data_IF_534295998522
#
_entry.id   IF_534295998522
#
_cell.length_a   1.000
_cell.length_b   1.000
_cell.length_c   1.000
_cell.angle_alpha   90.00
_cell.angle_beta   90.00
_cell.angle_gamma   90.00
#
_symmetry.space_group_name_H-M   'P 1'
#
loop_
_entity.id
_entity.type
_entity.pdbx_description
1 polymer ?
#
# COMPACT_ATOMS: atom_id res chain seq x y z
N UNK A 1 10.97 17.29 -14.47
CA UNK A 1 11.73 16.99 -15.24
C UNK A 1 11.60 15.36 -15.50
N UNK A 2 11.59 15.17 -16.57
CA UNK A 2 11.73 14.27 -17.57
C UNK A 2 12.21 12.74 -16.73
N UNK A 3 11.45 11.71 -16.60
CA UNK A 3 11.90 10.72 -16.21
C UNK A 3 12.18 9.77 -17.07
N UNK A 4 13.64 8.97 -16.76
CA UNK A 4 13.67 8.23 -18.18
C UNK A 4 14.09 6.76 -17.81
N UNK A 5 14.15 6.14 -16.55
CA UNK A 5 14.76 4.69 -15.84
C UNK A 5 13.86 5.23 -14.57
N UNK A 6 13.32 4.00 -14.55
CA UNK A 6 12.28 3.31 -13.52
C UNK A 6 12.56 2.07 -13.25
N UNK A 7 12.92 2.18 -11.60
CA UNK A 7 13.18 0.58 -10.63
C UNK A 7 11.90 0.73 -9.57
N UNK A 8 10.75 -0.37 -10.10
CA UNK A 8 10.10 -0.71 -8.79
C UNK A 8 9.98 -2.21 -8.42
N UNK A 9 10.05 -1.89 -6.84
CA UNK A 9 10.08 -3.54 -6.23
C UNK A 9 8.33 -3.20 -5.65
N UNK A 10 8.18 -4.72 -5.75
CA UNK A 10 6.59 -4.81 -5.00
C UNK A 10 5.50 -4.28 -5.18
N UNK A 11 5.19 -3.28 -6.37
CA UNK A 11 4.51 -2.29 -6.30
C UNK A 11 3.93 -2.92 -7.11
N UNK A 12 2.46 -2.48 -7.33
CA UNK A 12 1.52 -2.32 -8.79
C UNK A 12 0.46 -1.13 -8.72
N UNK A 13 1.08 -0.23 -8.76
CA UNK A 13 0.32 1.24 -9.59
C UNK A 13 -0.51 1.48 -10.22
N UNK A 14 -0.11 0.57 -11.58
CA UNK A 14 -1.26 1.09 -12.40
C UNK A 14 -2.82 -0.33 -11.62
N UNK A 15 -2.86 -1.20 -11.04
CA UNK A 15 -3.67 -1.29 -10.35
C UNK A 15 -4.27 -0.58 -8.76
N UNK A 16 -3.29 -0.41 -8.16
CA UNK A 16 -3.34 -0.19 -6.79
C UNK A 16 -3.81 1.62 -6.47
N UNK A 17 -3.36 2.45 -7.41
CA UNK A 17 -3.53 3.84 -7.16
C UNK A 17 -5.04 4.06 -7.95
N UNK A 18 -5.79 5.60 -7.72
CA UNK A 18 -6.56 6.09 -8.29
C UNK A 18 -5.97 6.97 -9.05
N UNK A 19 -6.84 7.26 -10.17
CA UNK A 19 -6.90 7.42 -11.80
C UNK A 19 -5.58 6.34 -12.14
N UNK A 20 -5.79 5.03 -12.27
CA UNK A 20 -5.48 4.26 -12.60
C UNK A 20 -4.46 4.30 -14.06
N UNK A 21 -5.31 4.25 -14.77
CA UNK A 21 -4.81 4.69 -16.22
C UNK A 21 -3.85 5.79 -16.44
N UNK A 22 -3.56 6.60 -15.34
CA UNK A 22 -2.09 7.83 -15.25
C UNK A 22 -0.89 6.78 -15.44
N UNK A 23 -0.88 5.76 -14.40
CA UNK A 23 0.10 5.26 -14.28
C UNK A 23 0.49 4.43 -15.77
N UNK A 24 -0.38 4.08 -16.41
CA UNK A 24 -0.70 3.46 -17.91
C UNK A 24 0.23 4.10 -19.19
N UNK A 25 -0.18 5.18 -18.59
CA UNK A 25 0.48 6.54 -19.63
C UNK A 25 1.67 6.99 -19.30
N UNK A 26 1.89 6.72 -17.82
CA UNK A 26 3.62 7.09 -17.35
C UNK A 26 4.42 6.31 -17.81
N UNK A 27 4.14 5.00 -17.25
CA UNK A 27 4.70 3.73 -17.67
C UNK A 27 5.14 3.41 -19.01
N UNK A 28 4.31 3.27 -19.67
CA UNK A 28 4.47 4.14 -21.66
C UNK A 28 5.63 4.47 -22.07
N UNK A 29 6.52 5.80 -20.98
CA UNK A 29 7.16 6.70 -21.43
C UNK A 29 8.55 6.46 -20.89
N UNK A 30 8.67 5.49 -20.17
CA UNK A 30 9.81 5.43 -19.12
C UNK A 30 10.56 4.31 -20.02
N UNK A 31 12.21 3.88 -19.39
CA UNK A 31 12.54 2.39 -19.20
C UNK A 31 12.20 1.71 -18.07
N UNK A 32 11.55 0.60 -18.16
CA UNK A 32 10.75 0.37 -16.64
C UNK A 32 11.24 -1.35 -16.75
N UNK A 33 12.03 -1.33 -15.42
CA UNK A 33 12.57 -2.52 -14.79
C UNK A 33 11.41 -2.94 -13.85
N UNK A 34 10.98 -3.74 -13.36
CA UNK A 34 9.88 -4.75 -12.61
C UNK A 34 10.33 -5.59 -11.81
N UNK A 35 10.31 -5.31 -10.10
CA UNK A 35 10.93 -7.03 -9.37
C UNK A 35 9.74 -7.16 -8.69
N UNK A 36 9.30 -8.01 -9.08
CA UNK A 36 7.64 -8.74 -8.59
C UNK A 36 7.64 -9.93 -8.28
N UNK A 37 6.79 -10.95 -8.09
CA UNK A 37 6.52 -12.20 -7.75
C UNK A 37 5.33 -12.91 -9.20
N UNK A 38 4.67 -11.93 -9.61
CA UNK A 38 4.05 -12.21 -10.41
C UNK A 38 4.22 -11.41 -11.76
N UNK A 39 3.52 -11.67 -12.71
CA UNK A 39 3.69 -10.84 -14.16
C UNK A 39 1.84 -9.66 -13.95
N UNK A 40 2.25 -8.68 -13.22
CA UNK A 40 0.84 -8.17 -12.41
C UNK A 40 0.83 -6.98 -13.66
N UNK A 41 -0.37 -6.11 -13.33
CA UNK A 41 -0.62 -5.18 -14.38
C UNK A 41 0.22 -4.06 -14.49
N UNK A 42 1.13 -3.78 -13.32
CA UNK A 42 3.10 -3.02 -13.27
C UNK A 42 3.92 -3.64 -14.30
N UNK A 43 4.15 -5.04 -14.26
CA UNK A 43 4.87 -5.70 -15.39
C UNK A 43 4.66 -6.11 -16.68
N UNK A 44 3.42 -5.79 -16.75
CA UNK A 44 3.43 -5.83 -18.23
C UNK A 44 3.61 -4.36 -19.54
N UNK A 45 3.75 -3.49 -18.52
CA UNK A 45 4.87 -2.31 -18.92
C UNK A 45 6.11 -2.41 -18.80
N UNK A 46 6.93 -3.22 -17.80
CA UNK A 46 8.19 -3.10 -17.89
C UNK A 46 8.80 -3.96 -19.29
N UNK A 47 10.02 -3.26 -19.39
CA UNK A 47 11.10 -3.51 -20.33
C UNK A 47 11.85 -5.16 -19.76
N UNK A 48 11.76 -4.98 -18.45
CA UNK A 48 12.61 -5.64 -17.81
C UNK A 48 12.18 -6.44 -16.79
N UNK A 49 11.52 -7.82 -16.41
CA UNK A 49 11.00 -8.11 -15.13
C UNK A 49 12.08 -9.08 -14.82
N UNK A 50 12.36 -8.48 -13.54
CA UNK A 50 13.05 -9.90 -12.18
C UNK A 50 12.37 -10.03 -11.22
N UNK A 51 12.21 -11.59 -11.77
CA UNK A 51 11.80 -12.54 -10.22
C UNK A 51 11.93 -12.32 -9.10
N UNK A 52 11.59 -11.65 -7.98
CA UNK A 52 11.92 -11.59 -6.66
C UNK A 52 11.40 -12.47 -5.74
N UNK A 53 12.33 -13.22 -5.08
CA UNK A 53 11.73 -13.97 -4.18
C UNK A 53 10.89 -13.66 -3.19
N UNK A 54 9.90 -14.95 -2.76
CA UNK A 54 8.47 -14.67 -2.38
C UNK A 54 9.12 -13.79 -0.89
N UNK A 55 8.60 -13.13 -0.24
CA UNK A 55 8.83 -12.48 1.43
C UNK A 55 8.27 -13.14 2.37
N UNK A 56 7.32 -14.15 2.18
CA UNK A 56 7.05 -15.00 3.26
C UNK A 56 8.12 -15.91 3.37
N UNK A 57 8.61 -16.82 2.44
CA UNK A 57 8.96 -18.32 2.66
C UNK A 57 10.48 -18.16 1.96
N UNK A 58 11.17 -18.15 0.95
CA UNK A 58 12.10 -17.78 0.38
C UNK A 58 12.92 -16.46 0.49
N UNK A 59 13.21 -15.38 1.44
CA UNK A 59 14.24 -14.37 1.44
C UNK A 59 13.92 -14.38 2.83
N UNK A 60 15.16 -13.49 3.42
CA UNK A 60 15.29 -12.68 4.61
C UNK A 60 15.08 -11.45 5.14
N UNK A 61 13.91 -11.29 6.37
CA UNK A 61 13.67 -9.93 6.00
C UNK A 61 13.54 -9.86 7.50
N UNK A 62 13.38 -8.57 8.08
CA UNK A 62 12.93 -8.53 10.07
C UNK A 62 11.67 -7.59 9.60
N UNK A 63 10.67 -7.83 10.00
CA UNK A 63 9.31 -7.24 10.27
C UNK A 63 8.74 -6.85 11.68
N UNK A 64 8.66 -5.85 12.05
CA UNK A 64 7.97 -5.58 13.03
C UNK A 64 6.11 -5.04 13.32
N UNK A 65 6.02 -5.69 14.43
CA UNK A 65 4.17 -5.29 14.67
C UNK A 65 4.14 -4.88 16.18
N UNK A 66 3.44 -4.13 15.81
CA UNK A 66 2.45 -3.42 17.62
C UNK A 66 0.91 -4.28 17.74
N UNK A 67 0.97 -4.60 19.24
CA UNK A 67 -0.39 -5.30 19.31
C UNK A 67 -0.26 -5.72 20.62
N UNK A 68 -1.46 -5.56 21.03
CA UNK A 68 -1.55 -6.30 22.33
C UNK A 68 -0.78 -5.58 23.68
N UNK A 69 -0.68 -4.38 23.37
CA UNK A 69 0.40 -3.70 24.52
C UNK A 69 2.05 -4.16 24.46
N UNK A 70 2.48 -4.67 23.09
CA UNK A 70 3.59 -4.97 22.98
C UNK A 70 4.45 -4.64 21.43
N UNK A 71 5.57 -4.33 21.41
CA UNK A 71 5.88 -4.64 19.91
C UNK A 71 6.94 -5.88 19.82
N UNK A 72 6.42 -6.21 18.80
CA UNK A 72 7.38 -7.77 17.84
C UNK A 72 8.08 -7.93 16.99
N UNK A 73 8.95 -7.68 16.81
CA UNK A 73 10.14 -7.99 15.82
C UNK A 73 10.40 -9.49 15.31
N UNK A 74 10.13 -9.68 14.44
CA UNK A 74 10.31 -11.15 13.72
C UNK A 74 10.93 -11.22 12.61
N UNK A 75 11.53 -12.38 12.31
CA UNK A 75 12.67 -12.72 11.03
C UNK A 75 11.38 -13.51 10.32
N UNK A 76 11.68 -13.45 8.90
CA UNK A 76 11.50 -14.26 8.09
C UNK A 76 12.16 -14.53 7.48
N UNK A 77 12.09 -16.02 7.07
CA UNK A 77 13.81 -16.84 6.51
C UNK A 77 13.19 -18.03 5.80
N UNK A 78 14.00 -18.32 5.08
CA UNK A 78 13.93 -19.54 3.57
C UNK A 78 13.35 -20.46 4.64
N UNK A 79 11.83 -20.86 4.34
CA UNK A 79 11.85 -22.34 4.76
C UNK A 79 11.04 -23.17 3.40
N UNK A 80 11.45 -23.06 2.60
CA UNK A 80 11.54 -23.80 1.62
C UNK A 80 12.42 -23.68 0.62
N UNK A 81 12.92 -24.05 -0.34
CA UNK A 81 14.07 -23.98 -1.35
C UNK A 81 14.04 -23.15 -2.62
N UNK A 82 14.18 -22.09 -3.24
CA UNK A 82 13.78 -21.79 -4.81
C UNK A 82 13.58 -22.34 -5.10
N UNK A 83 12.16 -21.80 -6.04
CA UNK A 83 11.68 -22.73 -7.35
C UNK A 83 12.33 -22.73 -8.22
N UNK A 84 12.63 -21.30 -8.70
CA UNK A 84 13.02 -20.90 -9.65
C UNK A 84 14.57 -20.22 -9.82
N UNK A 85 14.88 -19.36 -10.94
CA UNK A 85 16.10 -18.00 -10.52
C UNK A 85 16.24 -17.20 -9.42
N UNK A 86 14.67 -17.03 -8.70
CA UNK A 86 14.32 -16.00 -7.94
C UNK A 86 15.47 -15.30 -7.05
N UNK A 87 15.28 -13.82 -7.04
CA UNK A 87 16.31 -13.49 -6.14
C UNK A 87 15.61 -12.44 -4.84
N UNK A 88 16.46 -12.46 -3.59
CA UNK A 88 16.05 -11.39 -2.67
C UNK A 88 15.97 -9.65 -3.31
N UNK A 89 14.76 -9.39 -3.46
CA UNK A 89 14.47 -8.30 -4.20
C UNK A 89 14.81 -6.85 -3.42
N UNK A 90 15.20 -6.85 -2.00
CA UNK A 90 16.23 -5.94 -1.03
C UNK A 90 17.48 -6.00 -1.01
N UNK A 91 17.83 -7.22 -1.40
CA UNK A 91 19.14 -7.29 -0.99
C UNK A 91 19.89 -8.10 -2.28
N UNK A 92 19.84 -9.34 -2.60
CA UNK A 92 20.62 -9.85 -3.59
C UNK A 92 20.49 -9.30 -4.96
N UNK A 93 19.27 -8.93 -5.48
CA UNK A 93 19.16 -8.34 -6.70
C UNK A 93 19.78 -7.14 -6.63
N UNK A 94 19.73 -5.86 -5.56
CA UNK A 94 20.62 -4.45 -5.70
C UNK A 94 21.84 -4.85 -5.43
N UNK A 95 22.59 -6.13 -4.96
CA UNK A 95 24.07 -6.51 -4.86
C UNK A 95 24.42 -6.55 -5.88
N UNK A 96 23.83 -7.50 -7.03
CA UNK A 96 24.11 -7.81 -8.22
C UNK A 96 24.11 -6.59 -9.34
N UNK A 97 22.88 -5.79 -8.90
CA UNK A 97 22.75 -4.52 -9.82
C UNK A 97 24.34 -3.27 -9.36
N UNK A 98 23.79 -3.41 -8.06
CA UNK A 98 25.34 -2.72 -8.01
C UNK A 98 26.90 -3.06 -8.23
N UNK A 99 26.88 -4.45 -8.41
CA UNK A 99 28.28 -4.98 -8.92
C UNK A 99 28.01 -4.79 -10.21
N UNK A 100 27.51 -4.63 -10.94
CA UNK A 100 27.09 -4.74 -12.59
C UNK A 100 27.76 -3.33 -12.88
N UNK A 101 27.03 -1.95 -12.08
CA UNK A 101 27.22 -0.70 -12.43
C UNK A 101 28.31 -0.26 -12.20
N UNK A 102 29.10 -0.72 -11.02
CA UNK A 102 30.91 -0.96 -10.47
C UNK A 102 31.39 -1.45 -11.80
N UNK A 103 30.88 -2.81 -12.60
CA UNK A 103 32.17 -3.15 -13.81
C UNK A 103 31.75 -2.04 -14.83
N UNK A 104 30.91 -1.39 -15.09
CA UNK A 104 30.64 -0.34 -16.14
C UNK A 104 31.06 1.30 -15.53
N UNK A 105 31.95 1.06 -14.30
CA UNK A 105 32.87 1.91 -13.75
C UNK A 105 31.47 3.30 -13.14
N UNK A 106 30.89 2.61 -12.30
CA UNK A 106 30.18 3.34 -11.45
C UNK A 106 29.83 2.34 -9.72
N UNK A 107 31.07 2.61 -9.27
CA UNK A 107 31.05 1.52 -7.94
C UNK A 107 30.58 2.34 -7.02
N UNK A 108 30.14 3.46 -6.58
CA UNK A 108 29.80 3.78 -5.56
C UNK A 108 28.61 3.20 -4.69
N UNK A 109 27.98 2.57 -5.40
CA UNK A 109 26.95 1.29 -4.63
C UNK A 109 27.45 0.58 -3.85
N UNK A 110 28.56 -0.24 -4.74
CA UNK A 110 29.06 -1.44 -4.27
C UNK A 110 30.01 -1.61 -3.21
N UNK A 111 30.54 -0.18 -3.49
CA UNK A 111 31.84 -0.56 -2.46
C UNK A 111 30.87 0.08 -0.97
N UNK A 112 29.51 0.73 -1.30
CA UNK A 112 28.73 1.11 0.06
C UNK A 112 28.24 0.05 0.70
N UNK A 113 27.97 -1.41 -0.38
CA UNK A 113 27.05 -2.70 0.26
C UNK A 113 28.55 -3.31 0.71
N UNK A 114 29.79 -3.33 -0.02
CA UNK A 114 30.68 -3.39 0.82
C UNK A 114 31.64 -3.24 2.33
N UNK A 115 30.67 -2.39 2.48
CA UNK A 115 31.51 -1.49 3.69
C UNK A 115 30.67 -2.24 5.00
N UNK A 116 29.45 -3.08 4.75
CA UNK A 116 28.67 -3.62 5.42
C UNK A 116 29.53 -4.78 6.41
N UNK A 117 29.99 -5.20 7.26
CA UNK A 117 30.65 -5.71 7.99
C UNK A 117 30.26 -6.85 8.98
N UNK A 118 30.09 -8.15 8.74
CA UNK A 118 29.46 -9.28 9.46
C UNK A 118 29.42 -8.91 10.71
N UNK A 119 28.73 -8.66 11.79
CA UNK A 119 28.73 -7.75 13.25
C UNK A 119 29.53 -8.76 14.26
N UNK A 120 29.70 -10.29 13.84
CA UNK A 120 30.79 -11.44 14.24
C UNK A 120 32.28 -11.64 13.55
N UNK A 121 31.79 -12.05 12.46
CA UNK A 121 33.22 -12.13 12.01
C UNK A 121 33.93 -11.48 10.72
N UNK A 122 33.41 -10.02 11.13
CA UNK A 122 33.92 -8.46 10.23
C UNK A 122 34.17 -8.86 9.01
N UNK A 123 33.60 -9.72 8.32
CA UNK A 123 34.02 -10.40 7.06
C UNK A 123 32.84 -9.12 6.20
N UNK A 124 33.17 -9.26 4.83
CA UNK A 124 32.60 -8.13 3.84
C UNK A 124 31.73 -9.13 2.90
N UNK A 125 30.61 -8.37 2.38
CA UNK A 125 30.00 -9.28 1.81
C UNK A 125 30.76 -10.15 0.44
N UNK A 126 31.19 -11.26 0.29
CA UNK A 126 31.42 -12.21 -1.26
C UNK A 126 30.67 -12.20 -2.47
N UNK A 127 29.05 -12.26 -2.39
CA UNK A 127 27.99 -12.58 -3.37
C UNK A 127 26.76 -11.40 -2.61
N UNK A 128 25.84 -12.08 -3.54
CA UNK A 128 24.54 -11.26 -3.25
C UNK A 128 23.75 -12.24 -1.79
N UNK A 129 23.61 -13.69 -1.51
CA UNK A 129 23.44 -14.39 -0.06
C UNK A 129 23.95 -13.83 0.88
N UNK A 130 25.61 -13.84 0.75
CA UNK A 130 26.42 -12.96 1.88
C UNK A 130 25.84 -12.04 1.93
N UNK A 131 25.37 -10.74 1.29
CA UNK A 131 25.06 -9.82 1.70
C UNK A 131 23.63 -9.83 2.36
N UNK A 132 22.86 -10.37 1.39
CA UNK A 132 21.55 -10.82 2.18
C UNK A 132 22.04 -11.12 3.64
N UNK A 133 21.93 -11.85 4.09
CA UNK A 133 22.36 -12.57 5.65
C UNK A 133 23.30 -11.45 6.38
N UNK A 134 24.33 -11.01 6.10
CA UNK A 134 24.71 -10.22 6.87
C UNK A 134 24.24 -8.32 6.98
N UNK A 135 23.61 -7.88 5.92
CA UNK A 135 21.93 -6.87 6.08
C UNK A 135 21.68 -7.57 7.46
N UNK A 136 21.02 -8.88 6.84
CA UNK A 136 19.94 -9.14 8.22
C UNK A 136 20.38 -8.93 9.50
N UNK A 137 21.38 -9.51 9.37
CA UNK A 137 22.24 -9.84 11.04
C UNK A 137 22.52 -8.22 11.21
N UNK A 138 23.04 -6.88 10.71
CA UNK A 138 23.26 -5.68 10.85
C UNK A 138 21.63 -5.28 11.76
N UNK A 139 21.00 -5.32 10.72
CA UNK A 139 19.80 -4.47 11.14
C UNK A 139 18.78 -5.00 11.86
N UNK A 140 18.70 -6.14 12.58
CA UNK A 140 18.74 -7.23 13.74
C UNK A 140 19.56 -6.54 15.14
N UNK A 141 21.00 -6.84 14.81
CA UNK A 141 21.76 -6.83 15.57
C UNK A 141 21.35 -6.29 16.89
N UNK A 142 20.49 -4.88 17.41
CA UNK A 142 20.20 -4.84 18.89
C UNK A 142 19.24 -5.35 19.37
N UNK A 143 19.11 -6.82 18.82
CA UNK A 143 17.66 -7.55 19.63
C UNK A 143 18.91 -9.19 20.26
N UNK A 144 19.40 -9.44 19.11
CA UNK A 144 20.97 -10.64 19.46
C UNK A 144 21.92 -10.23 20.09
N UNK A 145 22.73 -9.37 19.56
CA UNK A 145 24.07 -8.92 19.77
C UNK A 145 23.23 -7.13 20.81
N UNK A 146 22.75 -6.82 21.89
CA UNK A 146 22.29 -5.55 22.29
C UNK A 146 23.52 -5.27 22.89
N UNK A 147 24.09 -3.82 23.02
CA UNK A 147 24.76 -2.92 23.66
C UNK A 147 24.24 -3.23 25.15
N UNK A 148 23.14 -2.62 25.80
CA UNK A 148 22.51 -3.00 26.66
C UNK A 148 21.69 -4.09 27.33
N UNK A 149 21.63 -5.10 27.61
CA UNK A 149 20.52 -6.01 28.47
C UNK A 149 19.20 -5.57 27.68
N UNK A 150 18.34 -5.99 26.75
CA UNK A 150 16.95 -5.57 26.57
C UNK A 150 16.32 -5.61 27.72
N UNK A 151 14.95 -5.03 27.73
CA UNK A 151 13.99 -5.40 28.56
C UNK A 151 12.93 -6.53 28.24
N UNK A 152 12.55 -6.57 26.85
CA UNK A 152 11.92 -7.67 26.65
C UNK A 152 12.57 -9.04 26.56
N UNK A 153 12.41 -10.32 25.49
CA UNK A 153 12.47 -10.99 25.23
C UNK A 153 14.15 -10.87 25.56
N UNK A 154 14.78 -12.50 26.19
CA UNK A 154 16.39 -12.62 25.83
C UNK A 154 16.53 -13.84 24.55
N UNK A 155 17.46 -13.03 24.21
CA UNK A 155 17.98 -13.71 22.71
C UNK A 155 19.82 -13.70 23.24
N UNK A 156 19.65 -15.22 22.76
CA UNK A 156 21.48 -15.64 23.10
C UNK A 156 22.26 -15.83 21.60
N UNK A 157 22.16 -14.90 21.05
CA UNK A 157 22.93 -14.75 19.80
C UNK A 157 21.80 -14.41 18.13
N UNK A 158 22.54 -14.93 17.27
CA UNK A 158 21.98 -14.66 16.21
C UNK A 158 21.22 -16.25 15.64
N UNK A 159 21.78 -16.96 16.13
CA UNK A 159 21.30 -18.49 15.70
C UNK A 159 19.86 -18.96 16.90
N UNK A 160 19.87 -18.17 17.67
CA UNK A 160 18.87 -18.43 19.29
C UNK A 160 17.82 -17.32 18.58
N UNK A 161 17.97 -15.92 18.08
CA UNK A 161 16.95 -15.04 17.59
C UNK A 161 16.32 -15.86 16.53
N UNK A 162 17.07 -16.56 15.34
CA UNK A 162 16.76 -17.58 14.47
C UNK A 162 15.65 -18.64 14.22
N UNK A 163 15.89 -19.17 15.49
CA UNK A 163 15.32 -20.03 15.91
C UNK A 163 14.09 -19.98 16.76
N UNK A 164 13.73 -19.21 17.53
CA UNK A 164 12.48 -18.41 18.14
C UNK A 164 11.93 -17.99 16.93
N UNK A 165 12.38 -17.15 16.13
CA UNK A 165 12.02 -16.04 15.19
C UNK A 165 11.09 -15.24 15.27
N UNK A 166 11.21 -14.72 16.79
CA UNK A 166 10.55 -13.30 17.07
C UNK A 166 11.03 -12.68 18.65
N UNK A 167 11.27 -11.53 18.74
CA UNK A 167 10.86 -10.77 19.71
C UNK A 167 10.34 -10.06 20.75
N UNK A 168 9.97 -10.32 21.71
CA UNK A 168 9.03 -9.15 22.37
C UNK A 168 9.44 -8.12 23.14
N UNK A 169 8.90 -6.89 23.17
CA UNK A 169 9.41 -5.94 23.83
C UNK A 169 9.15 -6.34 25.74
N UNK A 170 9.45 -5.51 26.41
CA UNK A 170 8.44 -5.34 27.57
C UNK A 170 7.08 -4.37 27.12
N UNK A 171 5.94 -4.99 28.17
CA UNK A 171 4.90 -4.04 28.13
C UNK A 171 4.81 -3.17 28.08
N UNK A 172 4.02 -2.36 27.06
CA UNK A 172 3.79 -0.91 27.12
C UNK A 172 3.29 0.13 28.41
N UNK A 173 4.22 0.98 28.74
CA UNK A 173 3.73 1.89 29.86
C UNK A 173 2.80 3.05 29.51
N UNK A 174 1.89 2.42 30.17
CA UNK A 174 0.58 3.65 30.16
C UNK A 174 0.87 4.64 30.54
N UNK A 175 0.39 5.84 29.89
CA UNK A 175 1.03 7.15 30.24
C UNK A 175 2.20 7.37 30.10
N UNK A 176 3.22 7.01 30.06
CA UNK A 176 4.52 7.25 29.98
C UNK A 176 5.03 8.83 29.20
N UNK A 177 3.74 9.08 28.51
CA UNK A 177 4.02 10.47 27.63
C UNK A 177 3.48 11.48 29.01
N UNK A 178 2.43 11.03 29.60
CA UNK A 178 2.24 12.22 30.25
C UNK A 178 3.34 12.70 31.28
N UNK A 179 3.84 11.90 31.71
CA UNK A 179 5.51 12.49 32.59
C UNK A 179 6.37 12.69 32.17
N UNK A 180 6.77 12.12 31.02
CA UNK A 180 7.95 13.04 29.33
C UNK A 180 7.87 13.85 29.43
N UNK A 181 6.18 14.05 28.88
CA UNK A 181 5.77 15.07 27.68
C UNK A 181 5.21 14.80 26.47
N UNK A 182 4.84 14.95 25.38
CA UNK A 182 4.40 14.77 24.27
C UNK A 182 5.39 15.03 23.55
N UNK A 183 5.74 14.85 22.28
CA UNK A 183 6.86 15.47 21.36
C UNK A 183 5.96 16.29 20.52
N UNK A 184 5.58 17.12 21.31
CA UNK A 184 4.72 18.58 20.44
C UNK A 184 5.77 20.01 21.02
N UNK A 185 5.43 20.61 20.19
CA UNK A 185 6.36 21.93 20.93
C UNK A 185 5.87 22.48 22.30
N UNK A 186 4.65 21.86 22.88
CA UNK A 186 3.61 22.46 23.90
C UNK A 186 4.10 21.62 24.54
N UNK A 187 4.59 20.29 24.24
CA UNK A 187 4.82 18.89 25.45
C UNK A 187 3.81 18.22 25.74
N UNK A 188 2.49 19.67 25.64
CA UNK A 188 1.27 18.64 25.81
C UNK A 188 0.28 17.75 24.55
N UNK A 189 -1.01 17.22 24.76
CA UNK A 189 -1.81 16.91 23.65
C UNK A 189 -2.54 18.45 23.40
N UNK A 190 -2.49 18.55 21.89
CA UNK A 190 -2.31 19.73 21.50
C UNK A 190 -3.74 19.96 20.45
N UNK A 191 -5.36 20.12 21.14
CA UNK A 191 -6.86 20.45 20.86
C UNK A 191 -6.25 21.75 19.69
N UNK A 192 -5.57 22.74 20.67
CA UNK A 192 -5.05 23.75 19.26
C UNK A 192 -3.80 23.47 18.75
N UNK A 193 -3.11 23.10 17.62
CA UNK A 193 -2.01 22.62 17.32
C UNK A 193 -1.12 23.85 16.75
N UNK A 194 -0.34 23.98 17.84
CA UNK A 194 0.67 25.44 18.20
C UNK A 194 2.11 24.43 16.85
N UNK A 195 2.47 22.23 16.61
CA UNK A 195 2.85 21.93 15.81
C UNK A 195 2.65 22.41 14.72
N UNK A 196 1.13 22.57 14.21
CA UNK A 196 0.68 22.53 13.29
C UNK A 196 1.08 23.77 12.51
N UNK A 197 0.57 24.79 13.03
CA UNK A 197 0.86 26.56 13.34
C UNK A 197 2.04 26.78 13.05
N UNK A 198 2.98 26.40 13.30
CA UNK A 198 4.70 26.24 13.51
C UNK A 198 4.51 26.10 11.88
N UNK A 199 4.50 24.50 11.23
CA UNK A 199 4.79 23.84 10.47
C UNK A 199 3.95 24.92 8.77
N UNK A 200 2.86 25.09 8.89
CA UNK A 200 2.20 25.27 7.70
C UNK A 200 2.90 27.35 7.93
N UNK A 201 3.34 27.76 8.61
CA UNK A 201 4.17 29.08 9.03
C UNK A 201 5.22 29.18 8.26
N UNK A 202 5.95 28.09 8.30
CA UNK A 202 6.89 28.00 7.76
C UNK A 202 7.26 27.55 5.96
N UNK A 203 6.22 27.10 5.61
CA UNK A 203 5.49 26.92 4.40
C UNK A 203 5.14 27.82 3.65
N UNK A 204 4.44 28.72 4.44
CA UNK A 204 3.56 30.05 3.90
C UNK A 204 4.97 31.12 3.59
N UNK A 205 5.58 31.29 4.90
CA UNK A 205 7.19 32.05 4.42
C UNK A 205 7.88 31.89 3.09
N UNK A 206 8.51 30.28 3.18
CA UNK A 206 9.30 29.74 2.16
C UNK A 206 8.22 29.93 0.55
N UNK A 207 6.48 29.97 0.44
CA UNK A 207 5.99 30.51 -0.35
C UNK A 207 5.72 31.80 -0.54
N UNK A 208 6.17 32.66 0.32
CA UNK A 208 5.96 34.02 0.25
C UNK A 208 4.09 34.79 0.29
N UNK A 209 3.56 33.97 1.17
CA UNK A 209 2.23 33.92 1.05
C UNK A 209 1.43 33.76 2.64
N UNK A 210 0.16 33.31 2.82
CA UNK A 210 -0.52 33.29 4.24
C UNK A 210 -0.48 31.88 4.15
N UNK A 211 -1.01 31.00 5.98
CA UNK A 211 -1.49 30.19 5.64
C UNK A 211 -2.81 29.70 5.20
N UNK A 212 -3.50 30.96 5.33
CA UNK A 212 -5.18 31.35 4.55
C UNK A 212 -5.21 30.71 3.56
N UNK A 213 -3.84 31.27 2.43
CA UNK A 213 -3.93 31.26 1.26
C UNK A 213 -3.20 29.65 0.96
N UNK A 214 -2.73 28.77 1.79
CA UNK A 214 -2.03 27.85 1.86
C UNK A 214 -3.38 26.67 1.90
N UNK A 215 -3.99 26.97 2.79
CA UNK A 215 -4.98 26.31 3.10
C UNK A 215 -6.10 26.38 1.98
N UNK A 216 -6.34 27.63 1.37
CA UNK A 216 -7.07 27.44 0.37
C UNK A 216 -6.63 26.87 -1.07
N UNK A 217 -4.96 27.20 -0.98
CA UNK A 217 -4.44 25.98 -2.14
C UNK A 217 -4.48 24.43 -2.04
N UNK A 218 -4.75 24.37 -0.74
CA UNK A 218 -4.79 23.08 -0.49
C UNK A 218 -6.21 22.51 -0.14
N UNK A 219 -7.54 23.32 -0.47
CA UNK A 219 -8.84 23.17 -0.67
C UNK A 219 -9.20 23.10 0.54
N UNK A 220 -8.92 23.79 1.48
CA UNK A 220 -9.75 23.54 2.98
C UNK A 220 -10.78 24.72 3.06
N UNK A 221 -11.70 24.59 3.20
CA UNK A 221 -12.72 26.06 4.31
C UNK A 221 -11.98 26.65 4.93
N UNK A 222 -11.61 25.73 6.52
CA UNK A 222 -11.16 26.99 7.20
C UNK A 222 -9.54 27.77 7.25
N UNK A 223 -9.86 28.73 7.94
CA UNK A 223 -9.10 30.13 7.99
C UNK A 223 -9.20 30.65 9.34
N UNK A 224 -7.75 30.99 9.69
CA UNK A 224 -7.48 31.61 10.40
C UNK A 224 -7.27 30.69 11.41
N UNK A 225 -7.63 31.04 12.99
CA UNK A 225 -7.37 30.02 14.25
C UNK A 225 -8.45 28.95 13.90
N UNK A 226 -9.26 28.61 12.81
CA UNK A 226 -9.82 27.24 12.66
C UNK A 226 -9.00 26.25 12.03
N UNK A 227 -8.17 26.42 11.20
CA UNK A 227 -7.18 25.86 10.35
C UNK A 227 -6.57 24.86 12.01
N UNK A 228 -6.22 25.31 12.80
CA UNK A 228 -5.36 24.62 13.84
C UNK A 228 -6.39 23.98 15.28
N UNK A 229 -7.43 23.71 14.82
CA UNK A 229 -8.21 23.68 15.63
C UNK A 229 -9.26 22.23 15.24
N UNK A 230 -9.49 20.65 15.74
CA UNK A 230 -10.29 20.45 15.03
C UNK A 230 -11.69 20.94 14.86
N UNK A 231 -11.79 20.64 13.63
CA UNK A 231 -13.45 21.28 13.40
C UNK A 231 -14.06 20.87 11.91
N UNK A 232 -15.34 20.76 11.34
CA UNK A 232 -15.75 20.08 9.86
C UNK A 232 -15.39 20.81 8.50
N UNK A 233 -14.77 19.92 7.58
CA UNK A 233 -14.33 20.54 6.21
C UNK A 233 -15.78 19.70 5.62
N UNK A 234 -16.14 20.29 4.43
CA UNK A 234 -17.16 19.34 3.86
C UNK A 234 -16.51 18.37 2.75
N UNK A 235 -16.59 17.36 2.71
CA UNK A 235 -15.81 16.31 1.40
C UNK A 235 -16.23 16.65 0.15
N UNK A 236 -14.91 16.95 -0.45
CA UNK A 236 -14.50 16.82 -1.59
C UNK A 236 -15.31 15.72 -2.05
N UNK A 237 -16.22 16.13 -3.38
CA UNK A 237 -16.55 14.94 -4.30
C UNK A 237 -16.87 15.24 -5.25
N UNK A 238 -16.13 13.98 -6.05
CA UNK A 238 -16.06 14.23 -8.00
C UNK A 238 -17.03 13.70 -8.57
N UNK A 239 -17.57 14.03 -9.47
CA UNK A 239 -19.33 13.91 -9.88
C UNK A 239 -20.34 14.35 -9.42
N UNK A 240 -21.06 14.86 -10.00
CA UNK A 240 -22.06 15.46 -9.65
C UNK A 240 -23.99 15.23 -9.44
N UNK A 241 -24.33 15.29 -8.33
CA UNK A 241 -25.69 14.37 -8.39
C UNK A 241 -26.32 14.26 -8.88
N UNK A 242 -26.78 14.96 -10.49
CA UNK A 242 -27.35 14.59 -11.34
C UNK A 242 -26.84 13.59 -12.00
N UNK A 243 -25.63 13.60 -12.07
CA UNK A 243 -25.28 12.65 -13.66
C UNK A 243 -24.76 11.71 -12.53
N UNK A 244 -24.25 11.50 -11.48
CA UNK A 244 -23.81 10.53 -10.54
C UNK A 244 -24.20 10.48 -9.43
N UNK A 245 -25.53 10.13 -9.06
CA UNK A 245 -26.08 10.02 -7.89
C UNK A 245 -25.73 9.17 -6.50
N UNK A 246 -24.81 8.27 -6.94
CA UNK A 246 -24.33 7.42 -6.23
C UNK A 246 -23.45 7.38 -5.75
N UNK A 247 -22.43 7.42 -4.11
CA UNK A 247 -21.13 7.77 -3.67
C UNK A 247 -20.80 6.50 -3.87
N UNK A 248 -19.31 5.69 -3.88
CA UNK A 248 -18.79 5.01 -4.25
C UNK A 248 -17.79 4.74 -2.76
N UNK A 249 -18.55 3.87 -2.15
CA UNK A 249 -17.97 2.95 -0.70
C UNK A 249 -17.37 1.73 -1.05
N UNK A 250 -15.77 1.84 -1.42
CA UNK A 250 -14.59 1.21 -1.82
C UNK A 250 -14.34 1.01 0.06
N UNK A 251 -13.72 -0.74 0.01
CA UNK A 251 -13.79 -1.35 1.32
C UNK A 251 -12.83 -2.34 0.68
N UNK A 252 -11.55 -2.91 1.46
CA UNK A 252 -11.14 -4.34 1.43
C UNK A 252 -11.64 -5.50 1.99
N UNK A 253 -11.46 -6.45 0.84
CA UNK A 253 -12.05 -8.01 1.57
C UNK A 253 -11.22 -8.33 3.15
N UNK A 254 -11.36 -8.93 3.66
CA UNK A 254 -10.64 -9.60 4.99
C UNK A 254 -9.90 -10.40 4.21
N UNK A 255 -10.28 -11.20 2.94
CA UNK A 255 -8.94 -11.81 2.37
C UNK A 255 -7.64 -11.31 1.26
N UNK A 256 -8.15 -10.23 1.37
CA UNK A 256 -7.08 -9.28 0.96
C UNK A 256 -5.77 -9.14 1.01
N UNK A 257 -4.63 -10.28 0.68
CA UNK A 257 -3.24 -10.04 0.97
C UNK A 257 -2.88 -8.33 0.45
N UNK A 258 -3.57 -7.44 0.56
CA UNK A 258 -3.38 -6.01 0.08
C UNK A 258 -4.03 -6.51 -1.70
N UNK A 259 -3.44 -6.49 -2.91
CA UNK A 259 -3.47 -7.00 -4.13
C UNK A 259 -2.95 -7.91 -4.77
N UNK A 260 -3.05 -8.81 -3.84
CA UNK A 260 -2.15 -9.90 -4.02
C UNK A 260 -2.85 -11.89 -3.83
N UNK A 261 -4.10 -11.52 -3.59
CA UNK A 261 -4.47 -12.56 -3.24
C UNK A 261 -5.26 -13.43 -4.29
N UNK A 262 -5.40 -12.26 -5.15
CA UNK A 262 -6.56 -12.77 -5.91
C UNK A 262 -6.54 -14.06 -7.49
N UNK A 263 -5.03 -14.05 -7.10
CA UNK A 263 -4.98 -15.51 -7.76
C UNK A 263 -4.60 -16.49 -6.75
N UNK A 264 -5.13 -16.61 -6.10
CA UNK A 264 -5.48 -17.86 -5.16
C UNK A 264 -7.12 -18.13 -5.24
N UNK A 265 -7.05 -20.04 -5.67
CA UNK A 265 -8.76 -20.02 -5.83
C UNK A 265 -9.05 -19.78 -4.46
N UNK A 266 -8.80 -20.32 -3.58
CA UNK A 266 -9.45 -19.91 -2.04
C UNK A 266 -9.88 -18.67 -1.87
N UNK A 267 -8.96 -17.25 -2.23
CA UNK A 267 -9.27 -16.00 -2.00
C UNK A 267 -11.18 -16.00 -2.97
N UNK A 268 -11.23 -16.48 -3.94
CA UNK A 268 -12.18 -16.67 -4.77
C UNK A 268 -13.43 -17.54 -4.27
N UNK A 269 -12.89 -18.69 -3.71
CA UNK A 269 -14.08 -19.41 -3.21
C UNK A 269 -14.64 -19.23 -1.69
N UNK A 270 -13.49 -18.06 -0.92
CA UNK A 270 -14.79 -18.09 0.03
C UNK A 270 -14.72 -16.64 -0.17
N UNK A 271 -14.52 -15.90 -0.82
CA UNK A 271 -15.05 -14.71 -1.03
C UNK A 271 -16.32 -14.06 -0.26
N UNK A 272 -17.34 -14.84 0.28
CA UNK A 272 -18.34 -14.86 0.69
C UNK A 272 -18.37 -14.57 2.37
N UNK A 273 -17.42 -14.72 2.52
CA UNK A 273 -16.39 -14.22 4.46
C UNK A 273 -17.13 -12.70 4.21
N UNK A 274 -16.61 -11.88 3.64
CA UNK A 274 -16.85 -10.54 3.21
C UNK A 274 -18.13 -10.62 3.16
N UNK A 275 -19.03 -9.98 4.23
CA UNK A 275 -20.59 -9.91 4.76
C UNK A 275 -21.35 -9.29 3.57
N UNK A 276 -22.29 -9.42 2.49
CA UNK A 276 -22.47 -9.11 1.82
C UNK A 276 -22.30 -9.10 0.19
N UNK A 277 -21.29 -10.15 0.09
CA UNK A 277 -20.56 -10.47 -0.91
C UNK A 277 -21.16 -11.61 -1.65
N UNK A 278 -20.42 -12.24 -2.89
CA UNK A 278 -20.91 -13.51 -3.40
C UNK A 278 -19.34 -14.03 -3.39
N UNK A 279 -19.03 -15.66 -3.84
CA UNK A 279 -18.09 -15.98 -3.83
C UNK A 279 -18.02 -16.84 -5.85
N UNK A 280 -16.72 -16.08 -5.63
CA UNK A 280 -16.23 -16.27 -7.63
C UNK A 280 -16.61 -15.17 -8.24
N UNK A 281 -17.92 -14.50 -7.75
CA UNK A 281 -18.11 -12.95 -8.43
C UNK A 281 -17.27 -11.71 -7.80
N UNK A 282 -17.62 -10.89 -8.79
CA UNK A 282 -17.54 -9.17 -8.12
C UNK A 282 -18.38 -8.56 -8.41
N UNK A 283 -18.98 -8.44 -7.28
CA UNK A 283 -19.99 -7.05 -6.76
C UNK A 283 -19.89 -6.70 -6.70
N UNK A 284 -20.89 -5.11 -6.85
CA UNK A 284 -21.73 -3.90 -6.06
C UNK A 284 -22.59 -4.39 -5.47
N UNK A 285 -22.44 -3.82 -4.51
CA UNK A 285 -23.46 -4.24 -3.64
C UNK A 285 -24.45 -2.75 -3.27
N UNK A 286 -26.09 -2.74 -3.81
CA UNK A 286 -26.91 -1.49 -3.95
C UNK A 286 -27.77 -1.85 -2.98
N UNK A 287 -28.41 -1.09 -2.13
CA UNK A 287 -29.40 -0.85 -1.13
C UNK A 287 -31.02 -1.56 -1.99
N UNK A 288 -31.60 -2.34 -1.74
CA UNK A 288 -32.54 -2.78 -2.42
C UNK A 288 -33.64 -1.37 -2.88
N UNK A 289 -34.25 -0.68 -2.10
CA UNK A 289 -33.92 0.67 -2.42
C UNK A 289 -34.01 1.01 -3.62
N UNK A 290 -32.65 1.47 -3.81
CA UNK A 290 -32.15 1.85 -5.24
C UNK A 290 -32.31 0.94 -6.16
N UNK A 291 -31.76 -0.33 -6.03
CA UNK A 291 -32.37 -1.41 -6.91
C UNK A 291 -33.60 -1.39 -7.54
N UNK A 292 -34.47 -1.41 -6.67
CA UNK A 292 -36.33 -1.29 -7.20
C UNK A 292 -36.09 0.13 -8.29
N UNK A 293 -36.08 0.93 -7.72
CA UNK A 293 -35.54 2.20 -8.62
C UNK A 293 -34.94 2.34 -9.80
N UNK A 294 -33.77 1.38 -9.65
CA UNK A 294 -33.26 1.39 -11.10
C UNK A 294 -33.41 -0.26 -11.92
N UNK A 295 -34.98 -0.21 -11.60
CA UNK A 295 -34.83 -1.96 -12.10
C UNK A 295 -33.93 -2.84 -12.05
N UNK A 296 -32.65 -2.98 -11.05
CA UNK A 296 -32.25 -4.23 -11.09
C UNK A 296 -32.08 -5.31 -9.60
N UNK A 297 -31.78 -6.58 -10.04
CA UNK A 297 -31.95 -7.22 -8.96
C UNK A 297 -30.44 -8.33 -8.83
N UNK A 298 -30.11 -8.92 -8.06
CA UNK A 298 -29.25 -9.71 -7.70
C UNK A 298 -28.79 -10.43 -9.07
N UNK A 299 -27.58 -10.12 -9.27
CA UNK A 299 -26.98 -11.49 -10.21
C UNK A 299 -27.27 -10.40 -11.36
N UNK A 300 -27.79 -9.37 -11.90
CA UNK A 300 -27.73 -8.95 -12.96
C UNK A 300 -26.42 -7.82 -13.68
N UNK A 301 -26.10 -8.28 -14.21
CA UNK A 301 -24.80 -7.29 -14.91
C UNK A 301 -24.82 -5.71 -14.78
N UNK A 302 -24.42 -5.29 -14.14
CA UNK A 302 -24.03 -3.71 -13.83
C UNK A 302 -23.25 -2.79 -14.58
N UNK A 303 -23.30 -1.64 -15.02
CA UNK A 303 -21.92 -0.80 -15.73
C UNK A 303 -22.15 0.16 -14.59
N UNK A 304 -21.43 0.37 -13.61
CA UNK A 304 -20.50 1.83 -12.96
C UNK A 304 -19.58 2.56 -13.76
N UNK A 305 -20.53 4.24 -13.75
CA UNK A 305 -20.11 5.02 -14.45
C UNK A 305 -19.31 6.25 -13.85
N UNK A 306 -18.14 6.84 -13.27
CA UNK A 306 -17.67 8.15 -12.63
C UNK A 306 -17.12 8.76 -13.69
N UNK A 307 -16.71 10.20 -13.46
CA UNK A 307 -16.12 11.22 -13.96
C UNK A 307 -14.79 10.75 -14.88
N UNK A 308 -14.29 9.80 -14.62
CA UNK A 308 -13.06 9.14 -15.08
C UNK A 308 -13.02 7.44 -16.38
N UNK A 309 -13.85 6.86 -15.72
CA UNK A 309 -14.05 5.40 -16.74
C UNK A 309 -15.80 4.92 -16.11
N UNK A 310 -15.10 3.48 -16.55
CA UNK A 310 -16.07 2.75 -16.13
C UNK A 310 -15.79 1.28 -15.44
N UNK A 311 -16.28 0.28 -15.18
CA UNK A 311 -16.40 -1.15 -14.66
C UNK A 311 -17.51 -1.46 -14.67
N UNK A 312 -17.36 -3.01 -15.25
CA UNK A 312 -19.10 -3.81 -15.13
C UNK A 312 -18.72 -4.80 -14.52
N UNK A 313 -19.52 -5.19 -13.25
CA UNK A 313 -19.40 -6.32 -12.08
C UNK A 313 -20.76 -6.79 -11.98
N UNK A 314 -21.10 -7.61 -10.87
CA UNK A 314 -22.22 -8.14 -10.93
C UNK A 314 -23.37 -7.32 -9.55
N UNK A 315 -24.48 -7.10 -10.00
CA UNK A 315 -25.33 -6.13 -8.72
C UNK A 315 -25.38 -7.19 -7.71
N UNK A 316 -25.49 -7.34 -6.46
CA UNK A 316 -26.24 -7.73 -5.35
C UNK A 316 -27.39 -6.66 -4.36
N UNK A 317 -28.34 -7.15 -4.28
CA UNK A 317 -28.80 -6.08 -3.39
C UNK A 317 -28.99 -6.80 -1.76
N UNK A 318 -28.52 -5.69 -0.90
CA UNK A 318 -28.04 -6.10 0.18
C UNK A 318 -28.54 -5.06 1.33
N UNK A 319 -29.64 -4.95 2.06
CA UNK A 319 -30.12 -3.78 3.36
C UNK A 319 -28.84 -3.60 4.06
N UNK A 320 -27.46 -4.08 4.26
CA UNK A 320 -26.60 -3.75 4.97
C UNK A 320 -25.47 -2.36 4.00
N UNK A 321 -26.78 -2.04 2.96
CA UNK A 321 -25.87 -0.61 1.95
C UNK A 321 -26.64 0.53 2.85
N UNK A 322 -25.89 1.70 2.62
CA UNK A 322 -26.87 3.04 2.84
C UNK A 322 -27.61 3.33 1.64
N UNK A 323 -29.04 3.73 1.36
CA UNK A 323 -29.48 4.46 0.05
C UNK A 323 -28.59 5.64 -0.28
N UNK A 324 -28.42 5.73 -1.58
CA UNK A 324 -27.61 6.28 -2.41
C UNK A 324 -26.36 6.13 -2.48
N UNK A 325 -25.67 4.78 -1.54
CA UNK A 325 -24.63 4.12 -1.87
C UNK A 325 -24.05 3.30 -2.63
N UNK A 326 -22.80 3.06 -3.41
CA UNK A 326 -22.78 1.65 -4.39
C UNK A 326 -21.61 1.43 -3.22
N UNK A 327 -21.61 -0.24 -2.40
CA UNK A 327 -20.50 -0.44 -1.86
C UNK A 327 -19.59 -1.55 -2.74
N UNK A 328 -18.27 -1.51 -2.88
CA UNK A 328 -17.68 -2.60 -3.75
C UNK A 328 -16.18 -2.77 -3.18
N UNK A 329 -15.83 -3.86 -2.91
CA UNK A 329 -14.68 -4.70 -2.64
C UNK A 329 -13.82 -4.30 -3.54
N UNK A 330 -12.64 -3.62 -3.06
CA UNK A 330 -11.32 -3.28 -3.95
C UNK A 330 -10.76 -4.91 -3.95
N UNK A 331 -9.97 -5.33 -5.08
CA UNK A 331 -8.85 -6.49 -5.52
C UNK A 331 -9.22 -7.33 -6.22
N UNK A 332 -10.19 -7.54 -7.18
CA UNK A 332 -10.79 -8.10 -7.97
C UNK A 332 -10.54 -6.86 -9.01
N UNK A 333 -10.84 -7.06 -10.50
CA UNK A 333 -10.29 -6.55 -11.67
C UNK A 333 -9.06 -7.04 -12.55
N UNK A 334 -8.58 -7.58 -11.72
CA UNK A 334 -7.18 -7.79 -12.61
C UNK A 334 -6.95 -7.73 -14.12
N UNK A 335 -6.69 -7.51 -14.90
CA UNK A 335 -5.85 -7.85 -16.41
C UNK A 335 -4.65 -8.90 -16.45
N UNK A 336 -3.71 -8.45 -15.26
CA UNK A 336 -2.74 -9.43 -15.29
C UNK A 336 -2.91 -10.21 -14.38
N UNK A 337 -1.42 -10.36 -13.46
CA UNK A 337 -1.11 -11.43 -12.41
C UNK A 337 -1.26 -12.63 -12.67
N UNK A 338 -2.41 -13.27 -13.41
CA UNK A 338 -2.53 -14.69 -13.39
C UNK A 338 -3.70 -14.96 -13.45
N UNK A 339 -3.89 -16.17 -14.01
CA UNK A 339 -4.75 -17.29 -14.71
C UNK A 339 -6.49 -16.98 -13.49
N UNK A 340 -6.31 -17.18 -12.33
CA UNK A 340 -6.90 -17.14 -11.22
C UNK A 340 -7.73 -15.55 -11.56
N UNK A 341 -6.91 -14.54 -11.18
CA UNK A 341 -7.16 -13.42 -11.13
C UNK A 341 -7.85 -12.76 -12.56
N UNK A 342 -7.89 -13.69 -13.28
CA UNK A 342 -8.49 -12.80 -14.79
C UNK A 342 -8.94 -13.86 -15.39
N UNK A 343 -10.15 -13.28 -16.41
CA UNK A 343 -10.43 -14.54 -17.65
C UNK A 343 -9.56 -14.45 -18.65
N UNK A 344 -9.13 -13.72 -18.84
CA UNK A 344 -8.15 -14.05 -20.07
C UNK A 344 -7.31 -13.27 -19.65
N UNK A 345 -5.99 -13.76 -19.44
CA UNK A 345 -4.61 -12.92 -19.00
C UNK A 345 -4.43 -11.58 -20.03
N UNK A 346 -3.95 -10.35 -19.60
CA UNK A 346 -3.58 -9.73 -20.53
C UNK A 346 -4.93 -8.85 -21.80
N UNK A 347 -6.06 -9.99 -21.19
CA UNK A 347 -7.39 -9.72 -22.00
C UNK A 347 -8.40 -8.84 -21.38
N UNK A 348 -8.73 -9.79 -20.36
CA UNK A 348 -10.22 -9.68 -20.03
C UNK A 348 -10.25 -9.88 -18.47
N UNK A 349 -10.64 -8.96 -17.80
CA UNK A 349 -10.27 -9.55 -16.10
C UNK A 349 -11.16 -9.97 -15.72
N UNK A 350 -11.03 -10.40 -14.17
CA UNK A 350 -12.05 -10.94 -13.76
C UNK A 350 -12.69 -9.71 -12.76
N UNK A 351 -13.95 -9.01 -12.96
CA UNK A 351 -13.93 -8.11 -12.06
C UNK A 351 -14.00 -6.73 -12.71
N UNK A 352 -13.84 -6.03 -11.92
CA UNK A 352 -13.57 -4.77 -12.33
C UNK A 352 -12.91 -3.66 -11.15
N UNK A 353 -11.76 -3.12 -11.52
CA UNK A 353 -10.79 -2.38 -10.85
C UNK A 353 -11.34 -1.07 -10.19
N UNK A 354 -11.46 -1.19 -8.79
CA UNK A 354 -12.09 0.25 -8.32
C UNK A 354 -11.31 1.80 -8.59
N UNK A 355 -10.05 1.20 -8.96
CA UNK A 355 -9.47 2.89 -8.94
C UNK A 355 -9.53 2.87 -10.34
N UNK A 356 -10.02 2.14 -11.28
CA UNK A 356 -10.41 2.89 -12.57
C UNK A 356 -11.86 3.94 -12.59
N UNK A 357 -12.47 3.98 -11.50
CA UNK A 357 -13.74 4.43 -11.34
C UNK A 357 -12.96 6.04 -10.25
N UNK A 358 -11.89 5.88 -9.71
CA UNK A 358 -11.66 6.90 -9.02
C UNK A 358 -10.60 7.92 -9.49
N UNK A 359 -11.00 9.13 -9.14
CA UNK A 359 -10.14 10.25 -10.03
C UNK A 359 -8.42 10.24 -8.45
N UNK A 360 -7.82 10.52 -9.62
CA UNK A 360 -6.38 11.04 -8.45
C UNK A 360 -7.10 12.21 -7.94
N UNK A 361 -6.65 12.47 -6.77
CA UNK A 361 -6.67 13.66 -5.61
C UNK A 361 -6.30 13.09 -4.87
N UNK A 362 -5.53 14.44 -3.72
CA UNK A 362 -4.98 14.44 -2.58
C UNK A 362 -5.00 15.14 -1.28
N UNK A 363 -5.18 14.80 -0.12
CA UNK A 363 -4.97 15.50 0.95
C UNK A 363 -3.86 15.89 0.72
N UNK A 364 -3.87 17.50 0.57
CA UNK A 364 -2.87 18.53 0.08
C UNK A 364 -1.74 18.54 1.40
N UNK A 365 -2.15 18.25 2.41
CA UNK A 365 -1.78 18.92 4.32
C UNK A 365 -0.93 17.71 4.49
N UNK A 366 -1.44 16.53 3.82
CA UNK A 366 -0.85 14.96 4.07
C UNK A 366 0.42 14.65 2.89
N UNK A 367 -0.11 14.71 1.83
CA UNK A 367 0.14 14.47 0.60
C UNK A 367 -0.62 12.88 0.15
N UNK A 368 -1.70 12.51 1.11
CA UNK A 368 -2.28 11.06 1.17
C UNK A 368 -3.30 11.21 -0.42
N UNK A 369 -3.57 9.94 -0.86
CA UNK A 369 -4.07 10.12 -1.74
C UNK A 369 -5.45 9.68 -1.21
N UNK A 370 -6.48 10.45 -1.59
CA UNK A 370 -8.03 10.14 -1.51
C UNK A 370 -8.46 8.87 -2.30
N UNK A 371 -9.18 8.10 -1.32
CA UNK A 371 -9.64 6.89 -1.15
C UNK A 371 -11.36 6.85 -0.85
N UNK A 372 -11.49 7.39 0.47
CA UNK A 372 -12.34 6.78 1.15
C UNK A 372 -13.60 7.71 1.03
N UNK A 373 -15.05 7.89 2.13
CA UNK A 373 -15.78 8.89 2.71
C UNK A 373 -16.57 9.28 1.82
N UNK A 374 -16.96 8.29 0.03
CA UNK A 374 -18.09 9.08 -0.74
C UNK A 374 -16.99 9.97 -1.48
N UNK A 375 -15.72 10.19 -1.58
CA UNK A 375 -14.69 10.62 -2.69
C UNK A 375 -15.41 10.80 -3.81
N UNK A 376 -15.57 9.63 -4.32
CA UNK A 376 -16.05 9.82 -6.12
C UNK A 376 -17.68 9.20 -5.91
N UNK A 377 -17.84 9.94 -6.56
CA UNK A 377 -19.72 9.67 -7.14
C UNK A 377 -19.70 8.92 -8.58
N UNK A 378 -20.98 7.76 -8.37
CA UNK A 378 -21.30 7.06 -9.65
C UNK A 378 -22.50 6.62 -10.18
N UNK A 379 -22.48 6.37 -11.53
CA UNK A 379 -24.09 6.26 -12.04
C UNK A 379 -23.65 4.96 -12.39
N UNK A 380 -25.14 4.17 -11.94
CA UNK A 380 -25.37 2.50 -12.24
C UNK A 380 -26.36 2.00 -13.41
N UNK A 381 -25.40 1.73 -13.97
CA UNK A 381 -26.88 0.92 -15.39
C UNK A 381 -27.24 -0.58 -15.51
N UNK A 382 -28.40 -1.07 -15.70
CA UNK A 382 -28.05 -2.40 -16.27
C UNK A 382 -27.49 -2.52 -17.68
N UNK A 383 -26.72 -3.27 -17.88
CA UNK A 383 -25.95 -3.87 -19.02
C UNK A 383 -27.03 -4.80 -19.99
#
# INVERSE_FOLDING_TARGET
>A
YEIKVVVSNWANFNFSCTGADRWDRAMEKVFYAHIGTNPSEAAMYADIVLPAAHHATQKLSIIDNKGNGYTHISIQQPVVGRLWEEKADETEIMYMLAKKLGEKGFPNMINYFNSFKDPETVKTPTGPEDFAEIACRIISMPLWKPKEPLKGDKLDGWEDFKAKGIYNSEPYKYKGLWEKGFPTPTKKYEFYSEGLKAGLQAHAEKHKTSIDDIAEAAQYTARGEKVFVPHYEPPKVWGDSLNYPFMLVDFKSRLNREGRSQNTTWFQEFKRVDVGDESWDDVVRINPEDGKKLGIKTGDMVKLTSVTGSITVKAKLWEGVRPGTASKCFGQGHWAYGKVATKEFNKTPRGGNNNDLMPFDVERMTGSNCRNGGFTAVRIEKV
#
